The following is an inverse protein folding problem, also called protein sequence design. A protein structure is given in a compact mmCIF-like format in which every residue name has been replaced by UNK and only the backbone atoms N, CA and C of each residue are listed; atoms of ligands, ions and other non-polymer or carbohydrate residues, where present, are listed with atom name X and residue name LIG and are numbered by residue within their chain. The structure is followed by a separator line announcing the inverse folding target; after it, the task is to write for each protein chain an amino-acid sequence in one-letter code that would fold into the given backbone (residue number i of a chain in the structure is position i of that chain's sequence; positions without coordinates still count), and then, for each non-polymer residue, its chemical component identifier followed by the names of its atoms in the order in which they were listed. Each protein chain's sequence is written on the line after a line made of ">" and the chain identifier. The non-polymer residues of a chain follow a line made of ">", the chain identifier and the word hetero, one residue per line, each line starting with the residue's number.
data_IF_997813465391
#
_entry.id   IF_997813465391
#
_cell.length_a   1.000
_cell.length_b   1.000
_cell.length_c   1.000
_cell.angle_alpha   90.00
_cell.angle_beta   90.00
_cell.angle_gamma   90.00
#
_symmetry.space_group_name_H-M   'P 1'
#
loop_
_entity.id
_entity.type
_entity.pdbx_description
1 polymer ?
#
# COMPACT_ATOMS: atom_id res chain seq x y z
N UNK A 1 -33.64 59.19 18.89
CA UNK A 1 -32.71 58.25 18.64
C UNK A 1 -32.62 56.61 19.32
N UNK A 2 -33.33 56.05 18.38
CA UNK A 2 -32.87 54.43 19.08
C UNK A 2 -32.45 53.79 17.28
N UNK A 3 -31.26 53.57 17.82
CA UNK A 3 -30.54 52.92 16.15
C UNK A 3 -30.48 51.42 17.18
N UNK A 4 -31.00 50.31 15.65
CA UNK A 4 -31.25 49.52 15.41
C UNK A 4 -30.49 48.51 15.12
N UNK A 5 -29.24 48.15 15.44
CA UNK A 5 -28.25 47.12 14.88
C UNK A 5 -28.81 45.72 14.66
N UNK A 6 -28.71 45.15 13.17
CA UNK A 6 -28.97 43.91 13.08
C UNK A 6 -27.55 43.27 13.16
N UNK A 7 -27.47 42.63 13.93
CA UNK A 7 -26.10 41.44 14.31
C UNK A 7 -26.49 40.32 12.84
N UNK A 8 -25.45 40.22 12.43
CA UNK A 8 -25.39 39.08 11.23
C UNK A 8 -24.94 37.96 11.68
N UNK A 9 -25.02 36.68 12.23
CA UNK A 9 -24.60 35.61 12.77
C UNK A 9 -23.80 34.84 11.79
N UNK A 10 -22.72 35.17 11.46
CA UNK A 10 -22.01 34.02 10.46
C UNK A 10 -21.82 32.64 11.44
N UNK A 11 -22.43 31.81 10.05
CA UNK A 11 -21.84 30.87 10.60
C UNK A 11 -21.30 29.71 9.86
N UNK A 12 -19.98 30.01 10.67
CA UNK A 12 -18.64 29.67 10.57
C UNK A 12 -18.85 27.60 10.13
N UNK A 13 -18.45 27.31 9.50
CA UNK A 13 -18.63 25.82 9.32
C UNK A 13 -17.08 25.06 8.97
N UNK A 14 -16.85 25.19 10.51
CA UNK A 14 -15.39 24.46 10.03
C UNK A 14 -15.28 22.72 9.24
N UNK A 15 -15.31 22.73 8.89
CA UNK A 15 -14.78 21.27 7.63
C UNK A 15 -13.39 20.90 9.09
N UNK A 16 -13.70 19.61 9.50
CA UNK A 16 -12.41 19.01 9.77
C UNK A 16 -12.00 18.23 9.03
N UNK A 17 -11.38 18.59 8.50
CA UNK A 17 -10.15 17.48 7.21
C UNK A 17 -9.71 16.88 8.45
N UNK A 18 -10.05 15.21 8.23
CA UNK A 18 -9.48 14.37 9.60
C UNK A 18 -8.15 13.89 7.92
N UNK A 19 -7.46 14.52 8.90
CA UNK A 19 -5.71 13.49 8.12
C UNK A 19 -6.13 12.16 7.99
N UNK A 20 -5.49 11.70 6.75
CA UNK A 20 -5.76 10.40 6.22
C UNK A 20 -4.80 9.53 7.46
N UNK A 21 -5.77 8.38 8.07
CA UNK A 21 -5.01 7.35 9.17
C UNK A 21 -4.00 6.96 7.87
N UNK A 22 -2.81 6.81 7.96
CA UNK A 22 -1.66 5.81 6.70
C UNK A 22 -0.70 5.49 8.09
N UNK A 23 -0.66 4.45 7.58
CA UNK A 23 0.60 3.10 7.85
C UNK A 23 1.94 3.73 7.77
N UNK A 24 3.08 4.13 8.67
CA UNK A 24 4.67 4.15 8.65
C UNK A 24 5.46 3.16 8.44
N UNK A 25 5.67 2.87 6.68
CA UNK A 25 6.57 1.43 6.50
C UNK A 25 8.06 2.33 7.08
N UNK A 26 8.71 2.01 7.93
CA UNK A 26 9.88 2.14 8.10
C UNK A 26 11.10 1.34 7.86
N UNK A 27 11.94 1.48 6.73
CA UNK A 27 13.22 0.59 6.25
C UNK A 27 13.98 0.83 7.14
N UNK A 28 14.36 -0.38 7.81
CA UNK A 28 15.64 0.34 8.38
C UNK A 28 16.94 -0.60 7.94
N UNK A 29 18.10 0.09 7.68
CA UNK A 29 19.12 -0.39 6.99
C UNK A 29 20.26 -0.70 8.04
N UNK A 30 19.72 -0.91 9.22
CA UNK A 30 21.39 -1.45 10.48
C UNK A 30 21.85 -2.57 10.00
N UNK A 31 21.59 -3.79 9.13
CA UNK A 31 21.87 -4.65 8.73
C UNK A 31 22.65 -4.51 7.32
N UNK A 32 22.64 -3.80 6.63
CA UNK A 32 23.26 -3.48 5.34
C UNK A 32 24.37 -3.24 5.25
N UNK A 33 25.52 -3.77 5.74
CA UNK A 33 26.98 -4.09 5.94
C UNK A 33 27.24 -2.03 6.39
N UNK A 34 26.73 -1.96 7.89
CA UNK A 34 27.47 -0.33 8.12
C UNK A 34 26.29 0.75 7.61
N UNK A 35 25.33 0.25 6.35
CA UNK A 35 24.34 1.14 5.81
C UNK A 35 24.79 1.41 4.47
N UNK A 36 26.02 0.55 3.28
CA UNK A 36 26.54 1.23 2.39
C UNK A 36 26.75 0.48 1.33
N UNK A 37 25.83 -0.58 1.06
CA UNK A 37 25.65 -1.29 0.00
C UNK A 37 24.62 -1.30 -0.67
N UNK A 38 23.34 -1.22 0.54
CA UNK A 38 22.17 0.20 -0.75
C UNK A 38 22.71 1.26 -1.19
N UNK A 39 22.82 2.05 -2.36
CA UNK A 39 22.85 3.18 -2.97
C UNK A 39 22.04 4.61 -2.10
N UNK A 40 22.01 5.83 -2.76
CA UNK A 40 20.76 6.46 -2.24
C UNK A 40 19.79 6.56 -2.50
N UNK A 41 20.45 6.34 -4.17
CA UNK A 41 19.24 5.87 -5.00
C UNK A 41 18.23 4.39 -5.05
N UNK A 42 18.86 3.58 -4.49
CA UNK A 42 17.94 2.42 -3.99
C UNK A 42 17.40 2.86 -2.68
N UNK A 43 17.39 3.58 -1.81
CA UNK A 43 16.94 4.25 -0.57
C UNK A 43 16.16 5.07 -0.84
N UNK A 44 16.32 6.10 -1.64
CA UNK A 44 15.04 7.12 -2.49
C UNK A 44 14.06 6.41 -2.87
N UNK A 45 13.93 5.48 -3.51
CA UNK A 45 13.06 4.23 -4.27
C UNK A 45 12.15 3.70 -3.07
N UNK A 46 12.87 3.10 -2.21
CA UNK A 46 11.92 2.37 -0.71
C UNK A 46 11.78 3.68 0.09
N UNK A 47 12.33 4.93 -0.07
CA UNK A 47 11.17 5.89 0.57
C UNK A 47 9.94 6.20 -0.43
N UNK A 48 10.47 6.20 -1.27
CA UNK A 48 9.17 6.22 -2.29
C UNK A 48 8.32 5.15 -2.06
N UNK A 49 8.10 4.10 -2.23
CA UNK A 49 6.99 2.56 -2.18
C UNK A 49 6.34 2.98 -0.73
N UNK A 50 7.44 3.28 0.35
CA UNK A 50 6.87 3.11 1.82
C UNK A 50 5.74 4.42 1.65
N UNK A 51 5.72 5.62 1.00
CA UNK A 51 5.34 6.22 1.00
C UNK A 51 3.82 6.44 -0.19
N UNK A 52 4.46 5.36 -0.95
CA UNK A 52 3.21 5.23 -1.96
C UNK A 52 2.17 4.17 -1.03
N UNK A 53 2.41 3.06 -0.48
CA UNK A 53 1.65 1.71 0.21
C UNK A 53 0.94 2.63 1.65
N UNK A 54 1.93 3.18 2.24
CA UNK A 54 1.35 3.91 3.68
C UNK A 54 0.42 5.05 3.27
N UNK A 55 0.37 5.77 1.81
CA UNK A 55 -0.82 6.56 1.97
C UNK A 55 -2.57 5.29 1.53
N UNK A 56 -1.74 4.15 1.90
CA UNK A 56 -3.33 3.72 0.75
C UNK A 56 -4.18 2.38 1.46
N UNK A 57 -2.84 1.87 2.29
CA UNK A 57 -2.93 1.01 3.96
C UNK A 57 -3.54 1.90 4.82
N UNK A 58 -4.89 1.62 4.93
CA UNK A 58 -6.14 2.63 6.32
C UNK A 58 -6.14 1.83 7.39
N UNK A 59 -5.58 1.01 7.32
CA UNK A 59 -5.51 0.23 8.86
C UNK A 59 -5.23 0.72 9.83
N UNK A 60 -5.47 0.45 11.05
CA UNK A 60 -5.15 0.76 12.47
C UNK A 60 -3.89 0.26 13.61
N UNK A 61 -3.24 0.08 13.21
CA UNK A 61 -2.19 -0.96 14.13
C UNK A 61 -2.06 -0.81 15.34
N UNK A 62 -2.36 -1.21 16.66
CA UNK A 62 -2.51 -0.94 17.97
C UNK A 62 -0.86 -1.28 17.93
N UNK A 63 0.21 -0.16 19.17
CA UNK A 63 1.57 -0.39 19.39
C UNK A 63 1.54 -1.97 20.32
N UNK A 64 2.65 -2.93 19.58
CA UNK A 64 3.03 -4.20 19.85
C UNK A 64 4.36 -4.24 20.77
N UNK A 65 5.02 -4.32 22.09
CA UNK A 65 5.88 -5.48 22.60
C UNK A 65 6.06 -6.39 22.31
N UNK A 66 6.95 -6.86 21.58
CA UNK A 66 7.46 -8.60 21.37
C UNK A 66 8.52 -9.25 22.08
N UNK A 67 8.32 -10.05 22.53
CA UNK A 67 9.83 -10.37 23.73
C UNK A 67 10.79 -10.89 22.55
N UNK A 68 10.13 -11.54 21.47
CA UNK A 68 11.64 -11.91 20.27
C UNK A 68 10.84 -11.48 19.06
N UNK A 69 11.26 -10.71 18.36
CA UNK A 69 11.03 -10.71 16.71
C UNK A 69 12.30 -11.58 15.94
N UNK A 70 11.46 -12.50 15.30
CA UNK A 70 12.70 -13.11 14.14
C UNK A 70 12.51 -13.35 12.77
N UNK A 71 13.58 -12.86 12.04
CA UNK A 71 13.68 -12.47 10.55
C UNK A 71 14.89 -13.00 9.70
N UNK A 72 15.09 -13.24 8.41
CA UNK A 72 16.22 -13.61 8.11
C UNK A 72 17.18 -12.18 7.82
N UNK A 73 18.53 -12.61 7.58
CA UNK A 73 19.17 -11.46 8.28
C UNK A 73 19.40 -11.26 6.70
N UNK A 74 18.93 -9.63 6.49
CA UNK A 74 19.16 -9.26 4.96
C UNK A 74 20.30 -8.77 4.22
N UNK A 75 20.97 -8.66 5.08
CA UNK A 75 22.92 -8.10 4.33
C UNK A 75 23.54 -9.56 4.85
N UNK A 76 23.29 -10.75 4.89
CA UNK A 76 24.16 -11.90 5.40
C UNK A 76 24.76 -12.45 3.45
N UNK A 77 26.24 -12.11 2.91
CA UNK A 77 26.53 -13.06 2.05
C UNK A 77 26.85 -14.23 2.45
N UNK A 78 26.40 -15.48 1.37
CA UNK A 78 25.93 -16.80 1.28
C UNK A 78 24.79 -17.25 1.78
N UNK A 79 23.60 -16.93 1.27
CA UNK A 79 22.45 -17.47 1.73
C UNK A 79 22.19 -18.58 1.03
N UNK A 80 21.94 -19.90 1.44
CA UNK A 80 21.99 -21.24 0.58
C UNK A 80 20.06 -21.39 1.86
N UNK A 81 19.20 -22.21 1.63
CA UNK A 81 18.26 -22.00 2.39
C UNK A 81 18.51 -22.38 3.66
N UNK A 82 19.26 -22.28 4.54
CA UNK A 82 19.91 -22.17 5.72
C UNK A 82 19.91 -21.23 5.74
N UNK A 83 19.09 -19.89 5.63
CA UNK A 83 19.28 -18.42 5.86
C UNK A 83 20.01 -17.86 7.25
N UNK A 84 21.04 -17.10 7.23
CA UNK A 84 21.44 -16.43 8.60
C UNK A 84 19.99 -15.75 8.82
N UNK A 85 19.51 -16.24 10.35
CA UNK A 85 18.52 -15.60 10.96
C UNK A 85 18.95 -14.79 12.13
N UNK A 86 18.08 -13.38 12.33
CA UNK A 86 18.46 -12.85 13.19
C UNK A 86 17.88 -13.02 14.35
N UNK A 87 17.31 -12.94 15.54
CA UNK A 87 16.54 -12.85 16.59
C UNK A 87 16.89 -11.46 17.46
N UNK A 88 16.02 -10.18 17.52
CA UNK A 88 15.48 -9.00 18.15
C UNK A 88 15.07 -9.52 19.22
N UNK A 89 15.72 -9.04 20.42
CA UNK A 89 14.68 -9.35 21.60
C UNK A 89 13.89 -8.01 22.54
N UNK A 90 13.72 -7.77 23.12
CA UNK A 90 12.54 -6.91 23.91
C UNK A 90 12.07 -5.52 22.74
N UNK A 91 11.76 -5.66 21.06
CA UNK A 91 11.47 -4.96 20.51
C UNK A 91 9.92 -4.31 20.62
N UNK A 92 10.06 -3.00 20.68
CA UNK A 92 8.67 -2.27 20.61
C UNK A 92 8.39 -1.68 19.02
N UNK A 93 7.35 -1.76 18.54
CA UNK A 93 6.80 -1.68 17.21
C UNK A 93 5.73 -0.54 17.71
N UNK A 94 5.97 0.92 17.40
CA UNK A 94 4.78 1.77 17.26
C UNK A 94 3.37 1.42 16.67
N UNK A 95 2.58 2.16 16.75
CA UNK A 95 1.47 2.05 16.65
C UNK A 95 1.05 2.36 15.34
N UNK A 96 0.31 2.08 14.04
CA UNK A 96 0.03 2.49 12.93
C UNK A 96 1.80 2.64 12.12
N UNK A 97 2.63 1.33 12.62
CA UNK A 97 3.80 1.27 11.83
C UNK A 97 4.54 -0.23 11.25
N UNK A 98 4.78 -0.46 10.43
CA UNK A 98 6.20 -1.56 10.11
C UNK A 98 7.36 -1.35 10.41
N UNK A 99 7.67 -2.34 11.02
CA UNK A 99 9.41 -2.35 10.73
C UNK A 99 10.05 -2.83 10.15
N UNK A 100 10.60 -2.93 8.42
CA UNK A 100 11.15 -3.85 7.78
C UNK A 100 12.84 -3.50 7.63
N UNK A 101 13.45 -4.61 8.30
CA UNK A 101 15.10 -4.50 7.65
C UNK A 101 15.31 -4.90 6.12
N UNK A 102 16.48 -4.02 6.30
CA UNK A 102 16.59 -4.29 4.49
C UNK A 102 18.12 -4.25 4.35
N UNK A 103 18.70 -4.87 3.82
CA UNK A 103 19.84 -4.50 2.88
C UNK A 103 20.00 -5.41 1.71
N UNK A 104 21.50 -5.50 1.08
CA UNK A 104 21.98 -6.02 0.10
C UNK A 104 22.72 -7.51 0.07
N UNK A 105 22.10 -8.04 -0.74
CA UNK A 105 23.08 -9.30 0.26
C UNK A 105 23.33 -10.50 -1.54
N UNK A 106 24.69 -11.52 -1.43
CA UNK A 106 24.45 -12.27 -2.89
C UNK A 106 23.11 -13.64 -2.42
N UNK A 107 22.91 -13.24 -3.15
CA UNK A 107 21.05 -14.36 -3.44
C UNK A 107 21.61 -15.18 -4.54
N UNK A 108 22.30 -15.60 -4.94
CA UNK A 108 22.82 -16.52 -5.47
C UNK A 108 22.38 -18.23 -5.56
N UNK A 109 22.39 -18.13 -3.89
CA UNK A 109 21.98 -19.66 -3.59
C UNK A 109 20.70 -20.02 -3.06
N UNK A 110 19.79 -18.87 -4.23
CA UNK A 110 18.50 -19.12 -3.97
C UNK A 110 17.99 -19.76 -5.65
N UNK A 111 18.83 -19.67 -6.42
CA UNK A 111 18.66 -19.59 -8.27
C UNK A 111 19.45 -18.09 -8.28
N UNK A 112 19.91 -18.92 -9.54
CA UNK A 112 20.45 -17.54 -10.47
C UNK A 112 19.93 -16.59 -10.56
N UNK A 113 17.96 -16.52 -10.86
CA UNK A 113 16.91 -15.87 -10.99
C UNK A 113 16.60 -14.66 -10.13
N UNK A 114 17.05 -15.30 -8.53
CA UNK A 114 16.73 -14.29 -7.52
C UNK A 114 16.96 -13.13 -7.16
N UNK A 115 16.57 -12.13 -7.43
CA UNK A 115 16.85 -10.85 -7.37
C UNK A 115 16.49 -10.23 -6.06
N UNK A 116 15.61 -10.33 -5.47
CA UNK A 116 15.19 -10.25 -4.35
C UNK A 116 14.40 -10.98 -3.50
N UNK A 117 13.90 -11.13 -2.52
CA UNK A 117 13.40 -11.49 -1.14
C UNK A 117 12.83 -10.93 -0.19
N UNK A 118 11.38 -11.02 0.25
CA UNK A 118 10.94 -10.32 0.98
C UNK A 118 10.02 -11.27 1.78
N UNK A 119 10.02 -10.93 3.24
CA UNK A 119 8.87 -11.79 3.80
C UNK A 119 8.41 -10.98 5.49
N UNK A 120 7.41 -11.42 5.89
CA UNK A 120 7.15 -11.39 6.72
C UNK A 120 7.89 -11.92 8.38
N UNK A 121 8.16 -11.17 9.34
CA UNK A 121 8.84 -11.79 10.47
C UNK A 121 8.02 -12.76 11.35
N UNK A 122 8.87 -13.50 11.96
CA UNK A 122 8.16 -14.28 12.99
C UNK A 122 7.89 -13.62 14.61
N UNK A 123 7.39 -13.72 15.31
CA UNK A 123 7.43 -12.98 16.69
C UNK A 123 7.12 -13.95 17.83
N UNK A 124 7.37 -13.31 18.95
CA UNK A 124 7.27 -14.19 20.08
C UNK A 124 6.40 -13.19 21.29
N UNK A 125 5.26 -12.82 21.51
CA UNK A 125 4.85 -11.86 22.42
C UNK A 125 3.47 -11.96 22.63
N UNK A 126 2.96 -10.92 23.67
CA UNK A 126 1.82 -10.89 24.33
C UNK A 126 0.47 -10.43 23.30
N UNK A 127 0.92 -9.49 22.50
CA UNK A 127 -0.17 -9.50 21.63
C UNK A 127 0.66 -9.23 20.65
N UNK A 128 0.23 -9.84 19.48
CA UNK A 128 0.31 -10.64 17.82
C UNK A 128 -0.43 -10.04 17.28
N UNK A 129 -1.74 -9.93 17.41
CA UNK A 129 -2.81 -9.45 16.79
C UNK A 129 -2.73 -7.74 16.31
N UNK A 130 -2.08 -7.18 16.95
CA UNK A 130 -2.02 -5.65 17.06
C UNK A 130 -3.51 -5.04 16.67
N UNK A 131 -4.66 -5.47 17.62
CA UNK A 131 -5.63 -4.95 17.61
C UNK A 131 -6.90 -5.14 16.42
N UNK A 132 -5.94 -6.16 15.41
CA UNK A 132 -6.48 -6.83 14.42
C UNK A 132 -7.36 -7.82 14.35
N UNK A 133 -8.69 -7.87 14.09
CA UNK A 133 -10.02 -9.48 14.40
C UNK A 133 -9.69 -10.60 13.20
N UNK A 134 -9.33 -11.28 13.61
CA UNK A 134 -9.24 -12.53 12.38
C UNK A 134 -7.26 -12.67 11.75
N UNK A 135 -6.36 -12.40 13.05
CA UNK A 135 -5.08 -12.22 12.23
C UNK A 135 -4.50 -13.38 12.35
N UNK A 136 -4.01 -14.38 11.26
CA UNK A 136 -3.92 -15.70 10.94
C UNK A 136 -4.65 -16.54 10.11
N UNK A 137 -6.31 -15.98 9.76
CA UNK A 137 -7.26 -16.65 8.94
C UNK A 137 -7.68 -15.91 8.26
N UNK A 138 -8.01 -14.91 8.38
CA UNK A 138 -8.94 -13.87 7.13
C UNK A 138 -8.37 -12.04 7.54
N UNK A 139 -7.47 -12.15 8.68
CA UNK A 139 -6.48 -10.98 8.19
C UNK A 139 -4.89 -11.11 8.67
N UNK A 140 -4.55 -10.01 8.84
CA UNK A 140 -3.04 -10.26 8.46
C UNK A 140 -2.17 -8.99 8.99
N UNK A 141 -1.34 -8.82 10.39
CA UNK A 141 -1.28 -7.49 10.96
C UNK A 141 0.53 -8.02 11.56
N UNK A 142 1.21 -8.18 10.77
CA UNK A 142 2.65 -8.48 11.00
C UNK A 142 3.23 -7.16 11.57
N UNK A 143 4.00 -7.35 12.12
CA UNK A 143 5.36 -6.30 13.33
C UNK A 143 6.16 -5.69 11.64
N UNK A 144 6.04 -6.27 10.66
CA UNK A 144 6.99 -6.12 9.99
C UNK A 144 7.97 -7.45 9.27
N UNK A 145 9.10 -7.09 8.74
CA UNK A 145 9.77 -8.21 7.99
C UNK A 145 11.54 -7.39 7.81
N UNK A 146 11.67 -8.38 6.74
CA UNK A 146 12.94 -8.16 6.06
C UNK A 146 12.76 -8.38 4.57
N UNK A 147 13.61 -7.76 3.92
CA UNK A 147 13.61 -7.49 2.79
C UNK A 147 15.08 -7.50 1.95
N UNK A 148 15.80 -8.44 1.37
CA UNK A 148 17.14 -8.80 1.01
C UNK A 148 17.04 -8.38 -0.79
N UNK A 149 18.15 -7.53 -0.96
CA UNK A 149 18.23 -7.49 -2.71
C UNK A 149 19.78 -7.78 -3.25
N UNK A 150 19.79 -8.38 -4.15
CA UNK A 150 20.69 -9.57 -4.70
C UNK A 150 21.71 -7.84 -5.26
N UNK A 151 22.79 -8.13 -4.38
CA UNK A 151 23.94 -7.15 -4.70
C UNK A 151 24.57 -7.00 -5.95
N UNK A 152 24.96 -8.23 -6.57
CA UNK A 152 25.27 -8.89 -8.09
C UNK A 152 24.17 -7.89 -9.38
N UNK A 153 23.30 -7.70 -8.96
CA UNK A 153 22.26 -7.38 -9.62
C UNK A 153 22.45 -6.07 -10.41
N UNK A 154 22.47 -6.19 -11.93
CA UNK A 154 22.62 -4.90 -12.65
C UNK A 154 21.08 -3.99 -12.62
N UNK A 155 21.32 -3.47 -11.28
CA UNK A 155 19.26 -2.71 -11.09
C UNK A 155 19.80 -0.96 -11.97
N UNK A 156 18.53 -0.96 -12.21
CA UNK A 156 18.21 0.43 -12.96
C UNK A 156 17.42 0.94 -11.51
N UNK A 157 17.87 2.06 -11.58
CA UNK A 157 17.38 2.67 -10.33
C UNK A 157 16.88 4.41 -10.84
N UNK A 158 15.56 4.22 -10.86
CA UNK A 158 14.69 5.79 -11.21
C UNK A 158 14.71 6.62 -10.54
N UNK A 159 15.07 7.79 -10.92
CA UNK A 159 14.65 9.32 -10.44
C UNK A 159 13.45 9.74 -10.19
N UNK A 160 12.54 9.06 -11.07
CA UNK A 160 10.98 9.23 -10.65
C UNK A 160 10.32 8.07 -11.31
N UNK A 161 9.90 6.99 -10.19
CA UNK A 161 9.01 6.13 -10.48
C UNK A 161 7.41 6.33 -10.85
N UNK A 162 7.15 7.33 -10.98
CA UNK A 162 5.77 7.59 -11.72
C UNK A 162 5.88 7.97 -13.04
N UNK A 163 7.48 8.10 -13.66
CA UNK A 163 7.09 7.91 -14.94
C UNK A 163 7.50 6.54 -15.58
N UNK A 164 7.20 6.66 -16.83
CA UNK A 164 7.58 5.57 -17.92
C UNK A 164 8.88 6.02 -18.87
N UNK A 165 10.25 5.45 -18.72
CA UNK A 165 10.53 5.67 -19.85
C UNK A 165 11.86 4.77 -20.21
N UNK A 166 12.49 4.41 -21.09
CA UNK A 166 13.54 3.04 -21.37
C UNK A 166 14.29 3.05 -20.88
N UNK A 167 14.57 1.65 -20.32
CA UNK A 167 15.90 1.84 -19.18
C UNK A 167 16.36 0.54 -20.03
N UNK A 168 17.68 -0.12 -19.41
CA UNK A 168 18.38 -1.15 -19.11
C UNK A 168 18.92 -1.77 -17.31
N UNK A 169 18.81 -3.19 -17.17
CA UNK A 169 18.89 -3.14 -15.99
C UNK A 169 17.59 -3.82 -15.56
N UNK A 170 17.67 -4.75 -14.41
CA UNK A 170 16.22 -4.90 -13.25
C UNK A 170 15.82 -3.86 -13.37
N UNK A 171 14.43 -3.36 -12.73
CA UNK A 171 13.96 -2.32 -12.79
C UNK A 171 13.97 -2.53 -10.89
N UNK A 172 14.74 -1.64 -9.92
CA UNK A 172 14.53 -1.88 -8.62
C UNK A 172 13.35 -1.50 -7.73
N UNK A 173 12.42 -0.24 -8.03
CA UNK A 173 11.24 -0.12 -7.89
C UNK A 173 10.45 -1.65 -7.89
N UNK A 174 10.03 -1.84 -8.69
CA UNK A 174 9.55 -3.24 -9.20
C UNK A 174 9.64 -4.12 -8.51
N UNK A 175 10.77 -4.29 -8.35
CA UNK A 175 11.29 -5.81 -7.03
C UNK A 175 11.20 -4.70 -5.66
N UNK A 176 11.06 -3.98 -5.54
CA UNK A 176 10.48 -3.34 -3.80
C UNK A 176 9.19 -3.56 -3.80
N UNK A 177 8.22 -3.06 -4.77
CA UNK A 177 6.58 -3.40 -4.53
C UNK A 177 6.71 -4.97 -4.62
N UNK A 178 7.44 -5.64 -4.98
CA UNK A 178 7.73 -7.18 -4.85
C UNK A 178 7.32 -8.05 -3.64
N UNK A 179 8.17 -7.23 -3.13
CA UNK A 179 9.02 -8.05 -2.23
C UNK A 179 8.53 -7.28 -0.93
N UNK A 180 7.99 -6.35 -0.84
CA UNK A 180 7.21 -5.68 0.14
C UNK A 180 5.93 -6.20 0.09
N UNK A 181 4.96 -6.77 -0.89
CA UNK A 181 4.05 -7.30 -0.88
C UNK A 181 3.88 -8.80 -0.38
N UNK A 182 5.54 -9.12 -0.02
CA UNK A 182 5.33 -10.56 0.51
C UNK A 182 5.77 -10.27 1.93
N UNK A 183 6.05 -8.80 1.99
CA UNK A 183 6.42 -8.84 3.68
C UNK A 183 4.90 -8.63 3.71
N UNK A 184 3.91 -7.90 3.42
CA UNK A 184 2.52 -7.52 3.66
C UNK A 184 1.88 -8.61 3.60
N UNK A 185 1.91 -10.27 3.57
CA UNK A 185 1.01 -11.53 3.64
C UNK A 185 0.83 -12.27 1.93
N UNK A 186 0.87 -11.02 1.17
CA UNK A 186 0.54 -12.14 -0.35
C UNK A 186 1.62 -12.95 -0.32
N UNK A 187 1.19 -13.90 -0.99
CA UNK A 187 1.68 -15.27 -1.65
C UNK A 187 2.46 -16.00 0.11
N UNK A 188 2.06 -15.38 1.25
CA UNK A 188 3.22 -15.83 2.62
C UNK A 188 2.12 -15.86 4.06
N UNK A 189 0.78 -15.50 4.00
CA UNK A 189 0.58 -15.52 4.99
C UNK A 189 -0.86 -16.35 5.26
N UNK A 190 -1.55 -16.55 6.05
CA UNK A 190 -2.22 -17.64 6.67
C UNK A 190 -3.54 -17.26 5.91
N UNK A 191 -3.68 -15.51 6.29
CA UNK A 191 -5.21 -15.33 4.87
C UNK A 191 -4.94 -15.29 3.63
N UNK A 192 -3.79 -15.37 3.02
CA UNK A 192 -3.49 -15.61 1.47
C UNK A 192 -4.38 -17.42 0.96
N UNK A 193 -3.76 -17.99 1.80
CA UNK A 193 -3.67 -19.29 1.59
C UNK A 193 -4.97 -19.81 2.44
N UNK A 194 -5.90 -19.37 2.67
CA UNK A 194 -7.08 -19.43 3.06
C UNK A 194 -7.87 -19.26 1.74
N UNK A 195 -7.42 -18.42 0.80
CA UNK A 195 -8.37 -17.86 0.10
C UNK A 195 -7.94 -18.53 -1.28
N UNK A 196 -6.97 -19.42 -1.27
CA UNK A 196 -6.62 -20.34 -2.21
C UNK A 196 -7.88 -21.90 -2.37
N UNK A 197 -8.42 -22.18 -3.78
CA UNK A 197 -9.81 -23.02 -4.05
C UNK A 197 -9.15 -23.36 -5.26
N UNK A 198 -10.15 -24.43 -6.18
CA UNK A 198 -9.91 -25.03 -6.58
C UNK A 198 -9.85 -24.03 -7.84
N UNK A 199 -8.58 -24.49 -8.90
CA UNK A 199 -8.19 -23.20 -9.80
C UNK A 199 -7.97 -22.40 -9.47
N UNK A 200 -7.12 -21.65 -8.25
CA UNK A 200 -6.30 -20.53 -8.37
C UNK A 200 -7.01 -19.92 -7.11
N UNK A 201 -6.37 -18.39 -6.58
CA UNK A 201 -6.93 -17.74 -5.60
C UNK A 201 -8.25 -17.48 -6.01
N UNK A 202 -9.26 -16.83 -4.63
CA UNK A 202 -10.84 -17.05 -4.75
C UNK A 202 -11.14 -15.66 -3.96
N UNK A 203 -10.62 -14.78 -3.60
CA UNK A 203 -10.98 -13.49 -2.97
C UNK A 203 -11.26 -12.75 -4.08
N UNK A 204 -12.46 -12.10 -2.88
CA UNK A 204 -13.70 -11.55 -4.09
C UNK A 204 -13.26 -9.98 -4.95
N UNK A 205 -12.25 -9.11 -4.00
CA UNK A 205 -12.11 -8.20 -4.68
C UNK A 205 -10.82 -8.81 -5.55
N UNK A 206 -10.03 -9.54 -5.49
CA UNK A 206 -9.16 -10.00 -7.07
C UNK A 206 -9.60 -10.70 -7.86
N UNK A 207 -11.07 -11.40 -7.67
CA UNK A 207 -11.70 -11.74 -8.50
C UNK A 207 -12.10 -10.96 -9.43
N UNK A 208 -12.86 -9.68 -8.62
CA UNK A 208 -13.32 -8.58 -9.61
C UNK A 208 -12.20 -7.41 -10.19
N UNK A 209 -10.74 -7.01 -9.56
CA UNK A 209 -10.06 -6.93 -10.60
C UNK A 209 -9.56 -7.21 -11.51
N UNK A 210 -9.01 -8.58 -11.15
CA UNK A 210 -8.85 -9.79 -12.43
C UNK A 210 -9.81 -9.70 -13.67
N UNK A 211 -11.22 -9.82 -13.44
CA UNK A 211 -12.40 -9.87 -14.11
C UNK A 211 -12.61 -8.23 -15.16
N UNK A 212 -12.16 -7.18 -14.66
CA UNK A 212 -12.40 -5.71 -14.97
C UNK A 212 -11.12 -6.02 -16.15
N UNK A 213 -10.24 -6.64 -15.72
CA UNK A 213 -9.24 -7.04 -16.58
C UNK A 213 -8.89 -7.47 -17.80
N UNK A 214 -9.71 -9.14 -17.56
CA UNK A 214 -10.04 -9.80 -18.76
C UNK A 214 -11.26 -9.38 -19.29
N UNK A 215 -12.06 -8.70 -18.79
CA UNK A 215 -13.15 -8.37 -19.82
C UNK A 215 -14.51 -9.21 -19.61
N UNK A 216 -14.39 -10.23 -18.69
CA UNK A 216 -15.22 -11.45 -18.01
C UNK A 216 -14.92 -12.06 -16.75
N UNK A 217 -16.08 -12.48 -16.15
CA UNK A 217 -16.00 -12.71 -15.58
C UNK A 217 -15.03 -13.87 -14.67
N UNK A 218 -14.74 -14.77 -13.58
CA UNK A 218 -13.67 -15.53 -13.60
C UNK A 218 -13.61 -16.78 -12.32
N UNK A 219 -13.64 -17.82 -12.23
CA UNK A 219 -14.16 -18.37 -10.95
C UNK A 219 -12.89 -18.54 -9.31
N UNK A 220 -12.01 -17.95 -10.72
CA UNK A 220 -10.16 -18.00 -9.35
C UNK A 220 -9.69 -16.57 -10.84
N UNK A 221 -8.45 -16.16 -9.77
CA UNK A 221 -7.59 -15.69 -10.46
C UNK A 221 -6.23 -16.65 -10.46
N UNK A 222 -5.80 -17.32 -11.78
CA UNK A 222 -4.79 -17.85 -11.66
C UNK A 222 -3.29 -17.73 -11.01
N UNK A 223 -2.94 -18.72 -10.21
CA UNK A 223 -1.90 -18.68 -9.74
C UNK A 223 -0.50 -19.12 -10.28
N UNK A 224 0.59 -18.87 -9.91
CA UNK A 224 2.02 -20.01 -10.46
C UNK A 224 2.36 -20.95 -9.36
N UNK A 225 2.94 -22.33 -10.31
CA UNK A 225 2.69 -23.41 -9.54
C UNK A 225 3.14 -23.62 -8.06
N UNK A 226 4.17 -22.22 -7.07
CA UNK A 226 4.27 -22.39 -6.33
C UNK A 226 3.39 -22.07 -4.94
N UNK A 227 1.75 -21.65 -5.79
CA UNK A 227 0.81 -20.70 -4.53
C UNK A 227 0.90 -19.37 -3.88
N UNK A 228 2.41 -18.64 -4.29
CA UNK A 228 2.85 -17.72 -3.77
C UNK A 228 2.72 -16.01 -4.32
N UNK A 229 2.90 -16.75 -5.88
CA UNK A 229 2.50 -15.74 -6.72
C UNK A 229 1.75 -15.94 -7.79
N UNK A 230 1.16 -14.65 -8.44
CA UNK A 230 0.00 -14.59 -9.77
C UNK A 230 0.54 -15.59 -10.38
N UNK A 231 -0.02 -16.03 -11.73
CA UNK A 231 0.62 -16.99 -12.86
C UNK A 231 1.23 -15.69 -13.42
N UNK A 232 2.78 -16.12 -14.40
CA UNK A 232 3.26 -15.49 -15.03
C UNK A 232 2.71 -15.30 -16.35
N UNK A 233 2.48 -13.46 -16.54
CA UNK A 233 2.16 -12.84 -17.78
C UNK A 233 0.31 -12.47 -17.31
N UNK A 234 0.27 -12.36 -15.96
CA UNK A 234 -1.20 -12.09 -15.37
C UNK A 234 -1.31 -10.64 -15.92
N UNK A 235 -2.55 -9.97 -16.11
CA UNK A 235 -2.47 -8.95 -16.15
C UNK A 235 -3.61 -8.05 -15.34
N UNK A 236 -3.57 -6.94 -15.12
CA UNK A 236 -4.20 -5.90 -14.19
C UNK A 236 -4.40 -4.33 -14.57
N UNK A 237 -5.28 -3.36 -14.14
CA UNK A 237 -5.58 -2.60 -14.01
C UNK A 237 -4.50 -1.75 -13.00
N UNK A 238 -3.44 -0.51 -14.19
CA UNK A 238 -2.72 0.46 -13.05
C UNK A 238 -2.83 2.16 -13.66
N UNK A 239 -3.75 3.08 -13.08
CA UNK A 239 -3.76 4.16 -13.27
C UNK A 239 -4.32 4.21 -15.01
N UNK A 240 -5.76 3.21 -15.08
CA UNK A 240 -6.00 2.85 -16.49
C UNK A 240 -5.66 3.10 -17.20
N UNK A 241 -4.35 1.76 -17.28
CA UNK A 241 -3.34 1.19 -18.29
C UNK A 241 -3.45 -0.24 -17.53
N UNK A 242 -3.15 -1.27 -18.62
CA UNK A 242 -2.71 -2.44 -18.42
C UNK A 242 -1.61 -2.99 -18.44
N UNK A 243 -0.96 -3.55 -17.19
CA UNK A 243 0.36 -3.55 -16.83
C UNK A 243 0.20 -5.30 -16.58
N UNK A 244 1.19 -6.12 -16.44
CA UNK A 244 2.04 -7.33 -15.82
C UNK A 244 1.71 -6.96 -14.33
N UNK A 245 1.18 -8.10 -13.38
CA UNK A 245 1.23 -7.98 -11.91
C UNK A 245 2.34 -7.21 -11.12
N UNK A 246 2.85 -7.23 -10.01
CA UNK A 246 4.05 -6.90 -9.59
C UNK A 246 4.03 -8.07 -9.20
N UNK A 247 3.38 -9.03 -8.53
CA UNK A 247 3.49 -10.24 -7.67
C UNK A 247 3.41 -11.35 -8.18
N UNK A 248 3.57 -11.64 -9.87
CA UNK A 248 3.85 -12.61 -10.76
C UNK A 248 5.33 -13.05 -10.25
N UNK A 249 5.89 -14.65 -10.68
CA UNK A 249 7.21 -14.48 -10.32
C UNK A 249 8.30 -14.32 -11.04
N UNK A 250 8.40 -13.38 -11.87
CA UNK A 250 9.26 -13.00 -12.68
C UNK A 250 9.94 -11.61 -13.20
N UNK A 251 10.45 -11.36 -13.44
CA UNK A 251 10.77 -9.71 -14.37
C UNK A 251 11.99 -9.87 -15.41
N UNK A 252 11.82 -8.98 -16.48
CA UNK A 252 12.43 -8.72 -17.57
C UNK A 252 13.50 -7.69 -17.72
N UNK A 253 14.84 -7.91 -17.60
CA UNK A 253 15.37 -6.70 -17.96
C UNK A 253 14.90 -5.39 -18.86
N UNK A 254 14.55 -4.15 -18.70
CA UNK A 254 14.35 -3.14 -19.27
C UNK A 254 12.51 -3.06 -19.06
N UNK A 255 11.76 -3.81 -18.36
CA UNK A 255 10.35 -3.48 -17.68
C UNK A 255 10.06 -2.95 -16.32
N UNK A 256 9.24 -2.16 -16.69
CA UNK A 256 8.51 -1.65 -15.29
C UNK A 256 7.43 -2.61 -14.88
N UNK A 257 7.11 -3.11 -13.62
CA UNK A 257 6.05 -3.38 -12.94
C UNK A 257 5.39 -2.60 -12.00
N UNK A 258 4.25 -2.21 -11.88
CA UNK A 258 3.97 -1.34 -10.95
C UNK A 258 2.64 -2.20 -10.06
N UNK A 259 2.08 -1.44 -9.14
CA UNK A 259 1.37 -2.17 -7.83
C UNK A 259 -0.03 -1.77 -8.30
N UNK A 260 -0.46 -2.93 -8.83
CA UNK A 260 -2.02 -2.68 -9.92
C UNK A 260 -3.04 -3.21 -8.76
N UNK A 261 -4.17 -2.92 -9.30
CA UNK A 261 -5.57 -3.14 -8.88
C UNK A 261 -5.66 -4.44 -8.27
N UNK A 262 -5.05 -5.35 -9.04
CA UNK A 262 -5.44 -6.96 -8.36
C UNK A 262 -4.56 -6.92 -7.53
N UNK A 263 -2.62 -6.65 -7.32
CA UNK A 263 -2.29 -6.63 -6.01
C UNK A 263 -2.50 -5.64 -5.15
N UNK A 264 -3.36 -4.65 -5.38
CA UNK A 264 -4.00 -3.92 -4.02
C UNK A 264 -5.00 -4.96 -3.60
N UNK A 265 -6.00 -5.41 -4.56
CA UNK A 265 -7.39 -6.31 -4.39
C UNK A 265 -7.00 -7.20 -3.11
N UNK A 266 -5.64 -7.99 -3.89
CA UNK A 266 -5.19 -9.38 -2.72
C UNK A 266 -4.77 -8.77 -1.27
N UNK A 267 -4.39 -7.57 -1.20
CA UNK A 267 -4.41 -7.34 0.22
C UNK A 267 -5.37 -7.07 0.69
N UNK A 268 -6.83 -6.55 0.45
CA UNK A 268 -7.67 -6.38 1.08
C UNK A 268 -8.64 -8.16 0.68
N UNK A 269 -7.88 -8.68 0.26
CA UNK A 269 -8.47 -9.93 0.12
C UNK A 269 -7.92 -10.68 1.75
N UNK A 270 -7.25 -10.38 1.93
CA UNK A 270 -5.88 -10.85 3.18
C UNK A 270 -6.41 -9.96 4.31
N UNK A 271 -7.01 -9.03 4.68
CA UNK A 271 -7.17 -8.26 5.67
C UNK A 271 -6.87 -7.17 6.16
N UNK A 272 -6.13 -6.31 4.78
CA UNK A 272 -6.09 -5.08 4.95
C UNK A 272 -6.97 -4.27 4.70
N UNK A 273 -7.01 -2.90 4.82
CA UNK A 273 -8.17 -1.99 4.51
C UNK A 273 -7.20 -0.86 3.13
N UNK A 274 -7.74 -0.96 2.27
CA UNK A 274 -7.25 -0.73 1.06
C UNK A 274 -8.06 0.99 0.51
N UNK A 275 -7.57 1.62 0.95
CA UNK A 275 -7.85 2.80 0.40
C UNK A 275 -7.84 2.97 -1.47
N UNK A 276 -9.58 3.36 -1.84
CA UNK A 276 -9.31 3.41 -3.29
C UNK A 276 -8.80 4.39 -4.06
N UNK A 277 -8.10 3.97 -4.89
CA UNK A 277 -7.04 4.79 -5.80
C UNK A 277 -8.08 6.12 -6.22
N UNK A 278 -9.47 6.04 -6.20
CA UNK A 278 -10.14 7.24 -6.74
C UNK A 278 -10.88 8.36 -5.72
N UNK A 279 -10.48 7.90 -4.28
CA UNK A 279 -10.91 8.67 -3.38
C UNK A 279 -11.01 10.45 -3.14
N UNK A 280 -11.34 10.77 -4.18
CA UNK A 280 -11.67 12.34 -4.36
C UNK A 280 -11.89 12.58 -3.17
N UNK A 281 -12.07 13.90 -1.52
CA UNK A 281 -13.15 13.50 -0.89
C UNK A 281 -14.49 14.33 -1.52
N UNK A 282 -15.14 13.11 -1.58
CA UNK A 282 -16.54 13.71 -2.02
C UNK A 282 -16.98 14.96 -1.00
N UNK A 283 -16.50 15.14 0.63
CA UNK A 283 -16.74 15.93 0.98
C UNK A 283 -16.68 18.02 0.58
N UNK A 284 -15.77 17.89 -0.67
CA UNK A 284 -15.79 19.30 -0.73
C UNK A 284 -16.56 19.87 -1.78
N UNK A 285 -17.16 18.64 -3.44
CA UNK A 285 -18.11 18.60 -4.15
C UNK A 285 -19.22 18.63 -3.74
N UNK A 286 -20.15 17.98 -2.68
CA UNK A 286 -21.49 18.28 -2.29
C UNK A 286 -21.42 19.47 -1.45
N UNK A 287 -20.53 20.06 -0.64
CA UNK A 287 -20.54 21.02 0.29
C UNK A 287 -20.71 22.53 -0.52
N UNK A 288 -20.14 22.60 -1.63
CA UNK A 288 -19.72 23.48 -2.37
C UNK A 288 -21.02 24.31 -3.07
N UNK A 289 -21.55 22.50 -3.81
CA UNK A 289 -22.73 22.34 -4.85
C UNK A 289 -24.05 22.74 -3.44
N UNK A 290 -23.88 22.38 -2.16
CA UNK A 290 -25.26 23.01 -1.24
C UNK A 290 -25.25 24.32 -1.32
N UNK A 291 -23.75 25.05 -0.91
CA UNK A 291 -23.82 26.69 -0.60
C UNK A 291 -23.80 27.10 -2.27
N UNK A 292 -23.25 26.49 -3.21
CA UNK A 292 -23.68 27.61 -4.21
C UNK A 292 -25.46 27.55 -4.58
N UNK A 293 -25.92 26.68 -4.04
CA UNK A 293 -27.47 26.49 -4.53
C UNK A 293 -28.47 27.24 -3.13
N UNK A 294 -27.62 27.16 -1.79
CA UNK A 294 -28.13 28.23 -0.93
C UNK A 294 -27.48 29.84 -1.02
N UNK A 295 -26.95 30.31 -1.96
CA UNK A 295 -26.24 31.62 -2.14
C UNK A 295 -27.38 31.94 -3.45
N UNK A 296 -28.18 30.95 -4.50
CA UNK A 296 -28.90 31.61 -5.68
C UNK A 296 -30.57 31.51 -4.73
N UNK A 297 -30.77 30.94 -3.92
CA UNK A 297 -32.13 30.51 -3.36
C UNK A 297 -31.60 32.30 -2.45
N UNK A 298 -30.88 32.59 -1.51
CA UNK A 298 -30.92 34.27 -0.79
C UNK A 298 -31.02 35.01 -1.87
N UNK A 299 -30.33 35.06 -2.79
CA UNK A 299 -30.25 36.15 -3.75
C UNK A 299 -31.90 36.56 -4.81
N UNK A 300 -32.59 35.22 -4.19
CA UNK A 300 -33.67 35.06 -5.50
C UNK A 300 -35.23 35.91 -4.16
N UNK A 301 -34.70 35.35 -2.82
CA UNK A 301 -35.38 36.15 -1.97
C UNK A 301 -35.04 37.46 -1.66
N UNK A 302 -34.10 37.89 -2.11
CA UNK A 302 -33.63 39.30 -1.90
C UNK A 302 -34.40 40.50 -2.78
N UNK A 303 -34.83 39.82 -4.38
CA UNK A 303 -34.96 40.43 -5.18
C UNK A 303 -36.38 40.38 -5.06
N UNK A 304 -37.31 39.33 -4.28
CA UNK A 304 -38.49 39.36 -4.30
C UNK A 304 -38.97 39.84 -3.48
N UNK A 305 -38.54 40.37 -2.08
CA UNK A 305 -38.55 41.26 -1.36
C UNK A 305 -38.13 42.93 -1.27
N UNK A 306 -37.50 43.23 -2.47
CA UNK A 306 -36.88 44.43 -3.12
C UNK A 306 -38.74 44.77 -3.92
N UNK A 307 -38.94 43.92 -4.62
CA UNK A 307 -40.42 44.10 -5.63
C UNK A 307 -41.29 44.11 -5.00
N UNK A 308 -41.31 43.61 -3.74
CA UNK A 308 -42.67 43.74 -3.23
C UNK A 308 -43.09 45.40 -2.20
N UNK A 309 -41.36 45.73 -1.66
CA UNK A 309 -41.32 47.17 -1.59
C UNK A 309 -41.42 48.68 -2.39
N UNK A 310 -41.06 48.32 -3.31
CA UNK A 310 -41.91 48.99 -4.35
C UNK A 310 -42.96 49.05 -4.94
N UNK A 311 -44.14 48.30 -4.86
CA UNK A 311 -45.49 48.08 -4.93
C UNK A 311 -46.09 48.78 -3.58
N UNK A 312 -45.79 48.67 -2.85
CA UNK A 312 -46.12 49.21 -1.00
C UNK A 312 -45.83 51.05 -1.27
N UNK A 313 -44.68 51.43 -2.00
CA UNK A 313 -44.82 52.69 -2.41
C UNK A 313 -45.32 54.15 -2.66
N UNK A 314 -46.53 53.37 -4.13
CA UNK A 314 -47.36 53.74 -4.81
C UNK A 314 -48.25 54.15 -4.14
#
# INVERSE_FOLDING_TARGET
>A
MTTNTIGAVGLTLALASTSAHAITIDFDYSFDDGATRLSNGQRAILDYVADEFGRRIGDSLDAAFYRSIDFSDPGADSIGPSQSHLTLTDQTIAADSLRIYVGASELNGFGASTVGIGGPGGASGRILDRGESGVGVTDFAPWGGSIAFDSSTNWYVDDDPATLEPFAGVDFYSIAIHELGHVLGVGTSGSWFAQIGPGGFTGSASLAAYADAVGSPRAAVPLAPDGGHWAEGTLSFAAGALFEVALDPSIRTGQRKTYTDLDWAALSDIGWEIASASAVPESGSLAMMLAGLGLVGAAARRRGAESLRRVASD
#
